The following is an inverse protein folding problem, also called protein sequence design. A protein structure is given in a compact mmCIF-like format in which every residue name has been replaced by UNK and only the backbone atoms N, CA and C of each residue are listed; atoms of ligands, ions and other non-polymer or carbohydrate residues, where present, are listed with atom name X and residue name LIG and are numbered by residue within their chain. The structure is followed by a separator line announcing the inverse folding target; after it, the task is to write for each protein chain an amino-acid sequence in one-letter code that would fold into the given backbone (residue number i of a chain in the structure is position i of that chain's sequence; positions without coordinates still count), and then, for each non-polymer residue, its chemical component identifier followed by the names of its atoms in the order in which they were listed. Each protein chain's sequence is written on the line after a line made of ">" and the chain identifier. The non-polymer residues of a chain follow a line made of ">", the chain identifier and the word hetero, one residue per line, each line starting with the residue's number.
data_IF_222051467518
#
_entry.id   IF_222051467518
#
_cell.length_a   1.000
_cell.length_b   1.000
_cell.length_c   1.000
_cell.angle_alpha   90.00
_cell.angle_beta   90.00
_cell.angle_gamma   90.00
#
_symmetry.space_group_name_H-M   'P 1'
#
loop_
_entity.id
_entity.type
_entity.pdbx_description
1 polymer ?
#
# COMPACT_ATOMS: atom_id res chain seq x y z
N UNK A 1 -13.21 10.92 0.17
CA UNK A 1 -13.92 9.87 -0.58
C UNK A 1 -13.82 8.52 0.08
N UNK A 2 -14.95 7.80 0.13
CA UNK A 2 -15.04 6.47 0.73
C UNK A 2 -14.82 6.53 2.24
N UNK A 3 -13.59 6.76 2.67
CA UNK A 3 -13.26 6.81 4.08
C UNK A 3 -12.09 7.76 4.34
N UNK A 4 -10.88 7.29 4.05
CA UNK A 4 -9.64 8.05 4.27
C UNK A 4 -9.34 8.27 5.74
N UNK A 5 -10.27 8.86 6.49
CA UNK A 5 -10.12 9.14 7.93
C UNK A 5 -9.52 7.97 8.69
N UNK A 6 -9.79 6.77 8.20
CA UNK A 6 -9.21 5.55 8.75
C UNK A 6 -7.69 5.65 8.80
N UNK A 7 -7.06 5.73 7.64
CA UNK A 7 -5.62 5.78 7.55
C UNK A 7 -5.13 7.19 7.74
N UNK A 8 -5.91 8.14 7.29
CA UNK A 8 -5.56 9.56 7.38
C UNK A 8 -5.25 9.96 8.83
N UNK A 9 -5.97 9.36 9.76
CA UNK A 9 -5.73 9.59 11.18
C UNK A 9 -4.39 9.00 11.62
N UNK A 10 -3.89 8.05 10.84
CA UNK A 10 -2.56 7.48 11.04
C UNK A 10 -1.51 8.50 10.64
N UNK A 11 -1.58 8.92 9.37
CA UNK A 11 -0.58 9.82 8.79
C UNK A 11 -0.53 11.14 9.52
N UNK A 12 -1.64 11.50 10.14
CA UNK A 12 -1.71 12.71 10.95
C UNK A 12 -0.69 12.67 12.09
N UNK A 13 -0.37 11.45 12.52
CA UNK A 13 0.60 11.27 13.57
C UNK A 13 2.02 11.17 13.05
N UNK A 14 2.16 10.99 11.74
CA UNK A 14 3.46 10.87 11.12
C UNK A 14 3.86 12.12 10.40
N UNK A 15 5.08 12.08 9.94
CA UNK A 15 5.58 13.02 8.96
C UNK A 15 5.54 12.29 7.64
N UNK A 16 5.67 12.99 6.52
CA UNK A 16 5.60 12.34 5.22
C UNK A 16 6.46 11.08 5.18
N UNK A 17 7.64 11.17 5.78
CA UNK A 17 8.57 10.05 5.85
C UNK A 17 8.00 8.87 6.63
N UNK A 18 7.43 9.13 7.80
CA UNK A 18 6.87 8.08 8.61
C UNK A 18 5.56 7.59 8.03
N UNK A 19 4.89 8.46 7.29
CA UNK A 19 3.71 8.08 6.54
C UNK A 19 4.09 7.07 5.47
N UNK A 20 5.28 7.25 4.89
CA UNK A 20 5.84 6.25 3.99
C UNK A 20 6.01 4.96 4.75
N UNK A 21 6.64 5.09 5.91
CA UNK A 21 7.04 3.93 6.73
C UNK A 21 5.84 3.08 7.14
N UNK A 22 4.76 3.73 7.53
CA UNK A 22 3.62 3.03 8.10
C UNK A 22 2.88 2.18 7.07
N UNK A 23 2.66 2.70 5.87
CA UNK A 23 2.02 1.88 4.86
C UNK A 23 3.03 1.18 3.97
N UNK A 24 4.30 1.52 4.09
CA UNK A 24 5.35 0.67 3.53
C UNK A 24 5.29 -0.65 4.27
N UNK A 25 4.61 -0.59 5.41
CA UNK A 25 4.31 -1.72 6.21
C UNK A 25 2.90 -2.21 5.88
N UNK A 26 1.97 -1.29 5.62
CA UNK A 26 0.59 -1.65 5.28
C UNK A 26 0.49 -2.32 3.91
N UNK A 27 0.98 -1.65 2.85
CA UNK A 27 0.93 -2.24 1.51
C UNK A 27 1.61 -3.60 1.52
N UNK A 28 2.66 -3.65 2.31
CA UNK A 28 3.42 -4.86 2.54
C UNK A 28 2.53 -5.90 3.19
N UNK A 29 1.83 -5.48 4.22
CA UNK A 29 0.99 -6.37 5.02
C UNK A 29 -0.15 -6.90 4.18
N UNK A 30 -0.72 -6.01 3.37
CA UNK A 30 -1.78 -6.37 2.46
C UNK A 30 -1.29 -7.36 1.44
N UNK A 31 -0.14 -7.04 0.86
CA UNK A 31 0.49 -7.89 -0.15
C UNK A 31 0.78 -9.24 0.44
N UNK A 32 1.03 -9.23 1.73
CA UNK A 32 1.31 -10.41 2.48
C UNK A 32 0.06 -11.24 2.59
N UNK A 33 -1.05 -10.56 2.88
CA UNK A 33 -2.34 -11.21 2.99
C UNK A 33 -2.72 -11.84 1.66
N UNK A 34 -2.34 -11.18 0.58
CA UNK A 34 -2.60 -11.66 -0.76
C UNK A 34 -1.81 -12.91 -1.02
N UNK A 35 -0.51 -12.74 -0.88
CA UNK A 35 0.45 -13.75 -1.27
C UNK A 35 0.42 -15.01 -0.42
N UNK A 36 -0.01 -14.91 0.82
CA UNK A 36 -0.05 -16.08 1.67
C UNK A 36 0.71 -15.91 2.95
N UNK A 37 1.02 -14.68 3.26
CA UNK A 37 1.91 -14.37 4.36
C UNK A 37 1.14 -13.88 5.57
N UNK A 38 1.82 -13.79 6.70
CA UNK A 38 1.20 -13.37 7.94
C UNK A 38 2.09 -12.39 8.70
N UNK A 39 3.28 -12.17 8.18
CA UNK A 39 4.25 -11.29 8.83
C UNK A 39 5.17 -10.67 7.78
N UNK A 40 4.63 -10.52 6.57
CA UNK A 40 5.37 -10.00 5.41
C UNK A 40 6.72 -10.71 5.26
N UNK A 41 6.70 -11.99 5.59
CA UNK A 41 7.91 -12.81 5.66
C UNK A 41 8.65 -12.89 4.33
N UNK A 42 7.92 -13.09 3.24
CA UNK A 42 8.54 -13.33 1.95
C UNK A 42 8.37 -12.13 1.02
N UNK A 43 8.36 -10.95 1.60
CA UNK A 43 8.21 -9.74 0.81
C UNK A 43 9.45 -8.89 0.81
N UNK A 44 9.44 -7.89 -0.06
CA UNK A 44 10.49 -6.90 -0.14
C UNK A 44 9.87 -5.57 -0.49
N UNK A 45 10.43 -4.49 0.02
CA UNK A 45 9.95 -3.16 -0.33
C UNK A 45 10.84 -2.57 -1.41
N UNK A 46 11.96 -3.23 -1.66
CA UNK A 46 12.90 -2.76 -2.66
C UNK A 46 12.66 -3.50 -3.96
N UNK A 47 11.82 -4.53 -3.90
CA UNK A 47 11.56 -5.36 -5.06
C UNK A 47 10.10 -5.19 -5.46
N UNK A 48 9.85 -5.33 -6.75
CA UNK A 48 8.56 -4.99 -7.31
C UNK A 48 7.59 -6.17 -7.18
N UNK A 49 6.31 -5.83 -7.02
CA UNK A 49 5.22 -6.81 -6.81
C UNK A 49 5.22 -7.88 -7.89
N UNK A 50 5.72 -7.52 -9.05
CA UNK A 50 6.02 -8.46 -10.11
C UNK A 50 6.73 -9.67 -9.55
N UNK A 51 7.84 -9.41 -8.89
CA UNK A 51 8.66 -10.46 -8.28
C UNK A 51 7.91 -11.11 -7.11
N UNK A 52 7.04 -10.34 -6.48
CA UNK A 52 6.24 -10.82 -5.35
C UNK A 52 5.20 -11.82 -5.85
N UNK A 53 4.93 -11.76 -7.13
CA UNK A 53 4.03 -12.70 -7.74
C UNK A 53 2.69 -12.11 -8.09
N UNK A 54 2.59 -10.79 -8.06
CA UNK A 54 1.34 -10.14 -8.43
C UNK A 54 1.14 -10.10 -9.94
N UNK A 55 -0.12 -9.95 -10.33
CA UNK A 55 -0.52 -9.94 -11.75
C UNK A 55 -1.94 -9.40 -11.83
N UNK A 56 -2.64 -9.67 -12.93
CA UNK A 56 -4.01 -9.19 -13.11
C UNK A 56 -5.01 -10.02 -12.30
N UNK A 57 -4.60 -10.39 -11.09
CA UNK A 57 -5.41 -11.14 -10.15
C UNK A 57 -5.11 -10.68 -8.73
N UNK A 58 -3.91 -10.97 -8.27
CA UNK A 58 -3.51 -10.66 -6.91
C UNK A 58 -3.35 -9.17 -6.69
N UNK A 59 -2.80 -8.49 -7.70
CA UNK A 59 -2.67 -7.04 -7.64
C UNK A 59 -4.03 -6.40 -7.44
N UNK A 60 -5.03 -7.04 -8.00
CA UNK A 60 -6.39 -6.55 -7.93
C UNK A 60 -6.92 -6.59 -6.50
N UNK A 61 -6.71 -7.72 -5.83
CA UNK A 61 -7.14 -7.83 -4.44
C UNK A 61 -6.21 -7.06 -3.52
N UNK A 62 -4.96 -6.94 -3.91
CA UNK A 62 -4.02 -6.11 -3.16
C UNK A 62 -4.40 -4.65 -3.27
N UNK A 63 -4.65 -4.22 -4.48
CA UNK A 63 -5.10 -2.87 -4.74
C UNK A 63 -6.34 -2.63 -3.91
N UNK A 64 -7.21 -3.63 -3.96
CA UNK A 64 -8.42 -3.64 -3.18
C UNK A 64 -8.10 -3.52 -1.69
N UNK A 65 -7.06 -4.24 -1.26
CA UNK A 65 -6.60 -4.19 0.11
C UNK A 65 -6.16 -2.78 0.49
N UNK A 66 -5.42 -2.12 -0.40
CA UNK A 66 -4.87 -0.80 -0.10
C UNK A 66 -5.96 0.23 0.07
N UNK A 67 -6.98 0.14 -0.77
CA UNK A 67 -8.11 1.07 -0.72
C UNK A 67 -8.94 0.80 0.51
N UNK A 68 -9.04 -0.46 0.86
CA UNK A 68 -9.72 -0.87 2.06
C UNK A 68 -8.92 -0.44 3.28
N UNK A 69 -7.62 -0.67 3.20
CA UNK A 69 -6.68 -0.28 4.21
C UNK A 69 -6.65 1.23 4.43
N UNK A 70 -6.51 1.98 3.35
CA UNK A 70 -6.32 3.42 3.46
C UNK A 70 -7.63 4.16 3.43
N UNK A 71 -8.54 3.68 2.60
CA UNK A 71 -9.80 4.34 2.39
C UNK A 71 -9.74 5.28 1.21
N UNK A 72 -8.61 5.25 0.53
CA UNK A 72 -8.35 6.12 -0.59
C UNK A 72 -8.67 5.39 -1.90
N UNK A 73 -8.37 6.02 -3.02
CA UNK A 73 -8.79 5.48 -4.31
C UNK A 73 -7.58 5.13 -5.17
N UNK A 74 -7.23 3.85 -5.19
CA UNK A 74 -6.11 3.37 -5.97
C UNK A 74 -6.61 2.75 -7.28
N UNK A 75 -5.77 2.04 -8.01
CA UNK A 75 -6.11 1.70 -9.40
C UNK A 75 -5.68 0.28 -9.79
N UNK A 76 -6.19 -0.20 -10.92
CA UNK A 76 -6.03 -1.60 -11.33
C UNK A 76 -4.57 -2.06 -11.37
N UNK A 77 -3.71 -1.27 -11.99
CA UNK A 77 -2.31 -1.64 -12.15
C UNK A 77 -1.46 -0.79 -11.23
N UNK A 78 -2.05 -0.52 -10.07
CA UNK A 78 -1.47 0.30 -9.03
C UNK A 78 -0.01 -0.10 -8.73
N UNK A 79 0.17 -1.35 -8.34
CA UNK A 79 1.49 -1.86 -7.97
C UNK A 79 2.37 -2.15 -9.18
N UNK A 80 1.87 -1.80 -10.35
CA UNK A 80 2.64 -1.95 -11.57
C UNK A 80 2.86 -0.58 -12.15
N UNK A 81 2.21 0.39 -11.53
CA UNK A 81 2.44 1.79 -11.78
C UNK A 81 3.54 2.23 -10.85
N UNK A 82 3.44 1.71 -9.64
CA UNK A 82 4.38 1.95 -8.59
C UNK A 82 4.96 0.61 -8.18
N UNK A 83 6.21 0.38 -8.57
CA UNK A 83 6.80 -0.96 -8.60
C UNK A 83 6.85 -1.67 -7.26
N UNK A 84 7.19 -0.95 -6.22
CA UNK A 84 7.42 -1.59 -4.95
C UNK A 84 6.44 -1.09 -3.92
N UNK A 85 6.23 -1.87 -2.85
CA UNK A 85 5.41 -1.43 -1.73
C UNK A 85 5.97 -0.15 -1.14
N UNK A 86 7.20 0.13 -1.49
CA UNK A 86 7.85 1.37 -1.14
C UNK A 86 7.26 2.48 -2.00
N UNK A 87 7.22 2.21 -3.30
CA UNK A 87 6.74 3.19 -4.28
C UNK A 87 5.25 3.38 -4.14
N UNK A 88 4.63 2.35 -3.60
CA UNK A 88 3.21 2.34 -3.42
C UNK A 88 2.82 3.04 -2.14
N UNK A 89 3.55 2.74 -1.08
CA UNK A 89 3.28 3.38 0.19
C UNK A 89 3.44 4.88 0.09
N UNK A 90 4.46 5.35 -0.61
CA UNK A 90 4.64 6.79 -0.80
C UNK A 90 3.56 7.32 -1.73
N UNK A 91 3.10 6.45 -2.62
CA UNK A 91 1.99 6.76 -3.49
C UNK A 91 0.72 6.94 -2.67
N UNK A 92 0.68 6.32 -1.51
CA UNK A 92 -0.47 6.42 -0.62
C UNK A 92 -0.47 7.76 0.09
N UNK A 93 0.66 8.46 0.03
CA UNK A 93 0.79 9.79 0.63
C UNK A 93 0.15 10.78 -0.30
N UNK A 94 0.26 10.47 -1.58
CA UNK A 94 -0.29 11.29 -2.63
C UNK A 94 -1.80 11.42 -2.47
N UNK A 95 -2.38 10.42 -1.84
CA UNK A 95 -3.80 10.36 -1.61
C UNK A 95 -4.19 11.18 -0.39
N UNK A 96 -3.20 11.42 0.45
CA UNK A 96 -3.40 12.02 1.76
C UNK A 96 -3.64 13.52 1.70
N UNK A 97 -4.56 13.99 2.54
CA UNK A 97 -5.04 15.38 2.55
C UNK A 97 -4.08 16.37 3.22
N UNK A 98 -3.08 16.82 2.47
CA UNK A 98 -2.20 17.88 2.96
C UNK A 98 -1.13 17.39 3.92
N UNK A 99 -1.56 16.72 4.98
CA UNK A 99 -0.65 16.15 5.98
C UNK A 99 0.38 15.23 5.37
N UNK A 100 0.02 14.62 4.25
CA UNK A 100 0.92 13.72 3.58
C UNK A 100 1.63 14.37 2.41
#
# INVERSE_FOLDING_TARGET
>A
GSTATLLTSKLAGLTATEQRAVTRKLVLDQAASVLGYASTESLDTHESFKDLGFDSLTALELRDHLQTATGLNLSSTLIFDHPTPHAVAEHLLEQIPGIG
#
